data_IF_925181415511
#
_entry.id   IF_925181415511
#
_cell.length_a   1.000
_cell.length_b   1.000
_cell.length_c   1.000
_cell.angle_alpha   90.00
_cell.angle_beta   90.00
_cell.angle_gamma   90.00
#
_symmetry.space_group_name_H-M   'P 1'
#
loop_
_entity.id
_entity.type
_entity.pdbx_description
1 polymer ?
#
# COMPACT_ATOMS: atom_id res chain seq x y z
N UNK A 1 -4.79 -9.04 3.92
CA UNK A 1 -5.10 -7.86 4.25
C UNK A 1 -6.52 -8.13 4.40
N UNK A 2 -7.14 -7.12 5.17
CA UNK A 2 -8.69 -7.00 5.82
C UNK A 2 -8.89 -5.34 4.96
N UNK A 3 -10.12 -5.00 4.21
CA UNK A 3 -10.78 -3.94 4.08
C UNK A 3 -12.38 -3.93 4.47
N UNK A 4 -12.22 -3.05 5.34
CA UNK A 4 -14.06 -2.49 6.17
C UNK A 4 -14.08 -1.21 5.96
N UNK A 5 -15.49 -1.19 5.01
CA UNK A 5 -15.55 0.09 5.06
C UNK A 5 -16.49 0.75 6.59
N UNK A 6 -16.48 2.15 6.73
CA UNK A 6 -16.85 2.61 8.08
C UNK A 6 -17.53 3.76 7.91
N UNK A 7 -18.61 4.30 7.29
CA UNK A 7 -19.76 4.89 7.38
C UNK A 7 -20.71 5.05 8.56
N UNK A 8 -20.84 4.33 9.44
CA UNK A 8 -21.52 5.05 10.85
C UNK A 8 -21.16 4.04 12.00
N UNK A 9 -21.43 4.39 12.90
CA UNK A 9 -20.56 4.32 14.67
C UNK A 9 -20.81 2.51 14.77
N UNK A 10 -21.37 2.20 14.35
CA UNK A 10 -21.71 0.33 14.79
C UNK A 10 -20.98 -0.07 14.27
N UNK A 11 -20.48 0.41 12.81
CA UNK A 11 -19.39 -0.78 12.08
C UNK A 11 -17.65 -0.58 12.81
N UNK A 12 -17.62 0.55 13.43
CA UNK A 12 -16.21 0.92 14.29
C UNK A 12 -16.40 -0.08 15.44
N UNK A 13 -17.28 -0.94 15.86
CA UNK A 13 -17.56 -2.01 17.08
C UNK A 13 -16.94 -3.05 15.99
N UNK A 14 -17.78 -3.61 14.99
CA UNK A 14 -17.63 -4.59 13.85
C UNK A 14 -15.93 -4.09 13.54
N UNK A 15 -15.26 -3.28 13.26
CA UNK A 15 -13.80 -3.37 12.38
C UNK A 15 -13.10 -3.72 13.83
N UNK A 16 -13.38 -3.16 15.23
CA UNK A 16 -12.53 -3.09 16.27
C UNK A 16 -12.47 -5.01 16.54
N UNK A 17 -14.07 -5.46 16.38
CA UNK A 17 -13.49 -7.44 16.69
C UNK A 17 -12.78 -7.92 15.57
N UNK A 18 -13.33 -7.87 14.42
CA UNK A 18 -12.86 -8.50 13.18
C UNK A 18 -11.10 -7.73 13.73
N UNK A 19 -10.68 -6.70 13.66
CA UNK A 19 -8.96 -6.70 13.84
C UNK A 19 -8.62 -7.37 14.82
N UNK A 20 -9.17 -7.24 15.61
CA UNK A 20 -8.57 -7.83 17.57
C UNK A 20 -8.71 -9.27 17.26
N UNK A 21 -9.79 -9.77 16.29
CA UNK A 21 -9.47 -11.28 15.92
C UNK A 21 -8.42 -12.03 14.91
N UNK A 22 -8.15 -11.27 14.17
CA UNK A 22 -6.92 -11.26 12.79
C UNK A 22 -5.72 -10.87 14.05
N UNK A 23 -5.69 -10.15 14.65
CA UNK A 23 -4.11 -9.74 15.49
C UNK A 23 -4.06 -10.61 16.31
N UNK A 24 -5.00 -11.24 16.70
CA UNK A 24 -5.23 -12.55 17.92
C UNK A 24 -3.99 -14.23 16.97
N UNK A 25 -4.80 -14.14 16.07
CA UNK A 25 -4.75 -15.15 15.18
C UNK A 25 -3.23 -14.85 14.20
N UNK A 26 -2.69 -13.41 13.96
CA UNK A 26 -1.47 -13.50 14.04
C UNK A 26 -0.31 -13.56 15.22
N UNK A 27 -0.63 -13.95 16.49
CA UNK A 27 0.04 -13.85 17.76
C UNK A 27 0.36 -12.33 18.11
N UNK A 28 -0.23 -11.36 17.62
CA UNK A 28 0.24 -10.34 18.23
C UNK A 28 0.00 -10.19 19.85
N UNK A 29 0.53 -9.11 20.61
CA UNK A 29 0.73 -9.39 21.99
C UNK A 29 -0.45 -8.79 22.55
N UNK A 30 -1.15 -9.46 23.75
CA UNK A 30 -1.90 -9.01 24.81
C UNK A 30 -1.90 -7.52 24.52
N UNK A 31 -0.73 -6.68 25.27
CA UNK A 31 -0.07 -5.10 25.20
C UNK A 31 -0.92 -4.49 24.05
N UNK A 32 -0.19 -4.75 22.92
CA UNK A 32 -0.65 -4.69 20.77
C UNK A 32 -1.78 -4.90 21.15
N UNK A 33 -2.39 -5.51 21.03
CA UNK A 33 -4.24 -6.03 21.14
C UNK A 33 -5.30 -4.78 21.61
N UNK A 34 -4.80 -4.23 22.89
CA UNK A 34 -5.04 -3.49 23.53
C UNK A 34 -5.19 -1.86 22.62
N UNK A 35 -4.00 -1.70 22.73
CA UNK A 35 -3.10 -0.33 21.92
C UNK A 35 -4.20 -0.70 20.64
N UNK A 36 -4.37 -1.26 19.56
CA UNK A 36 -5.03 -1.65 18.19
C UNK A 36 -6.39 -1.13 18.45
N UNK A 37 -7.17 -1.47 19.29
CA UNK A 37 -8.37 -1.83 19.97
C UNK A 37 -8.92 -0.06 20.00
N UNK A 38 -8.31 0.60 20.71
CA UNK A 38 -7.94 2.07 20.50
C UNK A 38 -7.71 3.00 19.56
N UNK A 39 -7.01 2.19 18.84
CA UNK A 39 -6.32 2.88 17.66
C UNK A 39 -7.63 2.92 16.88
N UNK A 40 -8.32 1.87 16.47
CA UNK A 40 -9.12 1.31 15.92
C UNK A 40 -10.49 2.24 16.09
N UNK A 41 -10.88 2.50 17.25
CA UNK A 41 -12.01 3.07 17.55
C UNK A 41 -11.88 4.64 17.69
N UNK A 42 -10.93 4.83 17.79
CA UNK A 42 -10.96 6.55 17.55
C UNK A 42 -10.31 6.94 16.01
N UNK A 43 -9.69 6.07 15.40
CA UNK A 43 -9.52 6.39 13.62
C UNK A 43 -11.10 5.96 12.76
N UNK A 44 -12.22 4.95 13.61
CA UNK A 44 -13.34 4.60 12.92
C UNK A 44 -14.11 5.69 13.45
N UNK A 45 -14.23 6.21 14.56
CA UNK A 45 -15.09 7.58 15.11
C UNK A 45 -14.58 8.51 14.38
N UNK A 46 -13.18 9.25 14.41
CA UNK A 46 -12.92 10.21 13.15
C UNK A 46 -13.66 10.23 11.89
N UNK A 47 -13.52 8.57 11.10
CA UNK A 47 -14.16 8.48 9.86
C UNK A 47 -15.56 8.71 9.69
N UNK A 48 -16.25 8.60 11.01
CA UNK A 48 -17.58 8.99 11.32
C UNK A 48 -18.24 10.30 11.00
N UNK A 49 -17.17 11.05 12.01
CA UNK A 49 -17.62 11.99 12.78
C UNK A 49 -16.95 13.79 11.99
N UNK A 50 -15.91 13.19 10.95
CA UNK A 50 -15.22 14.23 10.23
C UNK A 50 -15.57 14.07 8.72
N UNK A 51 -15.18 13.08 8.35
CA UNK A 51 -15.08 12.96 7.05
C UNK A 51 -16.26 11.94 6.63
N UNK A 52 -17.50 11.85 6.99
CA UNK A 52 -18.53 11.71 6.36
C UNK A 52 -18.52 9.74 6.26
N UNK A 53 -17.82 9.59 6.60
CA UNK A 53 -17.32 8.19 6.37
C UNK A 53 -15.97 7.82 5.61
N UNK A 54 -15.18 6.63 5.49
CA UNK A 54 -14.37 6.42 5.01
C UNK A 54 -14.36 4.58 4.71
N UNK A 55 -13.01 4.34 5.21
CA UNK A 55 -12.67 2.95 5.45
C UNK A 55 -11.26 2.65 6.08
N UNK A 56 -10.83 1.16 6.94
CA UNK A 56 -10.03 1.03 7.56
C UNK A 56 -9.29 -0.17 6.96
N UNK A 57 -8.37 -0.11 6.59
CA UNK A 57 -7.39 -1.27 5.65
C UNK A 57 -6.44 -1.72 6.57
N UNK A 58 -6.54 -3.13 6.76
CA UNK A 58 -5.54 -3.60 8.12
C UNK A 58 -4.54 -4.53 6.91
N UNK A 59 -3.09 -4.45 7.54
CA UNK A 59 -2.36 -5.61 6.82
C UNK A 59 -1.80 -6.04 8.16
N UNK A 60 -1.88 -6.94 7.93
CA UNK A 60 -1.67 -8.20 9.18
C UNK A 60 0.03 -8.52 8.52
N UNK A 61 1.22 -8.18 9.44
CA UNK A 61 2.80 -8.52 8.96
C UNK A 61 3.24 -9.15 10.01
N UNK A 62 3.62 -10.66 9.59
CA UNK A 62 4.58 -11.16 10.52
C UNK A 62 5.91 -11.97 10.01
N UNK A 63 6.93 -11.70 10.35
CA UNK A 63 8.21 -12.43 10.45
C UNK A 63 8.93 -13.49 11.30
N UNK A 64 9.34 -14.52 11.17
CA UNK A 64 9.45 -15.18 12.34
C UNK A 64 8.50 -14.89 14.07
N UNK A 65 9.16 -14.70 14.87
CA UNK A 65 7.94 -14.42 16.13
C UNK A 65 7.72 -12.83 16.34
N UNK A 66 8.04 -11.64 15.63
CA UNK A 66 7.40 -10.57 15.16
C UNK A 66 6.38 -10.16 13.98
N UNK A 67 5.54 -9.69 15.19
CA UNK A 67 3.90 -8.97 14.72
C UNK A 67 4.32 -8.04 14.32
N UNK A 68 3.29 -7.35 13.69
CA UNK A 68 2.51 -6.14 13.61
C UNK A 68 1.39 -5.96 13.02
N UNK A 69 0.94 -4.91 13.19
CA UNK A 69 -0.44 -4.86 12.18
C UNK A 69 -0.45 -3.18 11.78
N UNK A 70 -0.73 -3.12 10.70
CA UNK A 70 -0.79 -1.70 10.25
C UNK A 70 -2.24 -1.11 10.07
N UNK A 71 -2.74 -0.33 10.22
CA UNK A 71 -3.97 0.19 10.41
C UNK A 71 -3.97 1.50 9.46
N UNK A 72 -4.49 1.66 8.59
CA UNK A 72 -4.51 2.61 7.51
C UNK A 72 -6.06 3.11 7.39
N UNK A 73 -6.37 4.41 8.14
CA UNK A 73 -7.77 5.22 7.80
C UNK A 73 -7.40 6.07 6.44
N UNK A 74 -8.48 5.25 6.02
CA UNK A 74 -8.85 6.53 4.47
C UNK A 74 -10.12 7.03 4.40
N UNK A 75 -10.39 8.34 3.78
CA UNK A 75 -11.68 8.54 3.51
C UNK A 75 -11.33 9.54 2.33
N UNK A 76 -12.97 10.38 2.18
CA UNK A 76 -12.65 10.96 0.62
C UNK A 76 -13.66 12.21 1.53
N UNK A 77 -13.60 12.81 2.93
CA UNK A 77 -14.17 14.35 3.50
C UNK A 77 -13.21 15.03 3.07
N UNK A 78 -13.25 16.20 3.73
CA UNK A 78 -12.97 17.75 3.28
C UNK A 78 -11.48 18.32 3.93
N UNK A 79 -11.25 17.21 4.39
CA UNK A 79 -9.32 16.94 5.22
C UNK A 79 -9.48 17.52 6.61
N UNK A 80 -8.45 17.53 6.73
CA UNK A 80 -8.12 18.51 8.56
C UNK A 80 -7.27 19.95 8.01
N UNK A 81 -7.83 20.78 8.50
CA UNK A 81 -7.43 22.05 8.38
C UNK A 81 -6.07 22.57 9.02
N UNK A 82 -6.28 22.29 10.67
CA UNK A 82 -4.96 21.89 11.06
C UNK A 82 -4.92 21.16 11.38
N UNK A 83 -3.64 20.20 11.17
CA UNK A 83 -3.26 18.83 11.47
C UNK A 83 -2.73 19.40 13.08
N UNK A 84 -1.85 20.18 13.12
CA UNK A 84 -0.78 20.38 14.63
C UNK A 84 -1.93 20.69 15.73
N UNK A 85 -3.44 21.34 15.88
CA UNK A 85 -4.12 21.66 16.32
C UNK A 85 -4.88 20.32 16.81
N UNK A 86 -4.88 19.29 15.53
CA UNK A 86 -5.64 18.14 15.58
C UNK A 86 -5.33 17.08 17.06
N UNK A 87 -3.98 17.38 16.71
CA UNK A 87 -2.88 16.44 17.35
C UNK A 87 -2.66 16.89 18.94
N UNK A 88 -3.10 18.22 19.06
CA UNK A 88 -3.29 18.78 20.50
C UNK A 88 -4.17 17.87 21.51
N UNK A 89 -3.34 17.61 22.59
CA UNK A 89 -4.60 16.63 23.29
C UNK A 89 -6.02 17.34 23.89
N UNK A 90 -6.97 16.74 23.58
CA UNK A 90 -8.16 16.86 23.73
C UNK A 90 -8.87 18.32 23.01
N UNK A 91 -8.29 18.37 21.83
CA UNK A 91 -8.79 18.91 20.81
C UNK A 91 -9.93 17.75 20.13
N UNK A 92 -11.36 18.70 20.46
CA UNK A 92 -12.17 17.99 19.08
C UNK A 92 -12.98 19.14 18.80
N UNK A 93 -13.43 19.34 17.68
CA UNK A 93 -14.79 20.38 16.90
C UNK A 93 -16.23 20.02 17.44
N UNK A 94 -15.94 18.81 18.03
CA UNK A 94 -17.48 17.59 18.70
C UNK A 94 -18.07 18.49 19.96
N UNK A 95 -19.46 18.73 19.99
CA UNK A 95 -19.38 19.45 21.11
C UNK A 95 -19.36 18.58 21.99
N UNK A 96 -19.88 19.31 23.70
CA UNK A 96 -19.49 18.60 24.96
C UNK A 96 -20.14 17.14 24.85
N UNK A 97 -21.56 16.80 24.01
CA UNK A 97 -22.08 15.80 24.53
C UNK A 97 -21.36 14.27 23.26
N UNK A 98 -20.82 14.86 22.52
CA UNK A 98 -20.26 13.90 21.56
C UNK A 98 -18.55 13.81 21.29
N UNK A 99 -17.59 13.79 22.88
CA UNK A 99 -16.42 14.05 22.82
C UNK A 99 -16.22 11.65 22.40
N UNK A 100 -15.28 11.61 21.54
CA UNK A 100 -15.11 10.21 21.38
C UNK A 100 -14.71 10.34 22.85
N UNK A 101 -14.24 9.04 23.12
CA UNK A 101 -13.64 8.00 24.13
C UNK A 101 -12.10 8.37 24.82
N UNK A 102 -11.25 8.94 23.81
CA UNK A 102 -10.14 9.38 24.06
C UNK A 102 -9.13 10.42 23.30
N UNK A 103 -8.58 11.51 23.52
CA UNK A 103 -7.77 12.13 23.00
C UNK A 103 -7.33 12.49 21.13
N UNK A 104 -8.17 11.80 20.42
CA UNK A 104 -8.57 12.00 19.03
C UNK A 104 -7.15 11.92 18.41
N UNK A 105 -6.61 12.53 17.58
CA UNK A 105 -5.59 11.73 16.61
C UNK A 105 -4.20 12.14 17.79
N UNK A 106 -4.47 12.79 18.54
CA UNK A 106 -3.26 13.05 19.56
C UNK A 106 -2.92 11.12 20.38
N UNK A 107 -3.84 10.56 20.68
CA UNK A 107 -4.40 9.64 21.44
C UNK A 107 -3.84 8.63 20.41
N UNK A 108 -4.22 8.58 19.08
CA UNK A 108 -3.68 7.64 18.11
C UNK A 108 -1.87 7.24 18.28
N UNK A 109 -1.51 9.04 17.89
CA UNK A 109 -0.04 8.93 17.29
C UNK A 109 0.78 8.08 18.73
N UNK A 110 0.29 8.65 20.24
CA UNK A 110 0.62 8.05 21.89
C UNK A 110 0.92 6.34 21.55
N UNK A 111 -0.10 6.08 21.01
CA UNK A 111 -0.59 4.62 20.95
C UNK A 111 0.09 3.86 20.04
N UNK A 112 0.22 4.64 18.83
CA UNK A 112 1.30 4.11 17.83
C UNK A 112 2.62 3.79 17.45
N UNK A 113 3.19 2.26 17.39
CA UNK A 113 4.80 2.02 17.27
C UNK A 113 5.21 3.03 16.10
N UNK A 114 4.04 3.36 14.99
CA UNK A 114 4.56 4.42 13.69
C UNK A 114 3.22 5.05 12.89
N UNK A 115 3.47 6.25 12.82
CA UNK A 115 2.15 7.24 12.73
C UNK A 115 3.05 7.98 11.36
N UNK A 116 1.91 8.09 10.00
CA UNK A 116 2.11 9.59 9.07
C UNK A 116 0.43 9.93 8.50
N UNK A 117 0.59 10.76 8.11
CA UNK A 117 -0.76 11.50 7.92
C UNK A 117 -0.78 12.25 6.66
N UNK A 118 -1.41 12.22 5.90
CA UNK A 118 -1.62 13.16 4.78
C UNK A 118 -3.06 13.34 4.37
N UNK A 119 -3.03 14.78 4.18
CA UNK A 119 -4.48 15.69 4.28
C UNK A 119 -4.72 16.69 3.53
N UNK A 120 -5.75 16.52 2.60
CA UNK A 120 -6.14 17.60 1.73
C UNK A 120 -7.27 17.86 1.53
N UNK A 121 -8.24 18.50 0.65
CA UNK A 121 -9.23 18.89 0.36
C UNK A 121 -9.77 17.52 -0.63
N UNK A 122 -8.88 16.96 -1.28
CA UNK A 122 -9.62 15.80 -1.32
C UNK A 122 -9.56 14.15 -0.12
N UNK A 123 -9.84 14.69 0.88
CA UNK A 123 -9.80 13.45 1.82
C UNK A 123 -8.51 13.33 2.53
N UNK A 124 -8.87 12.37 3.39
CA UNK A 124 -7.41 12.46 4.73
C UNK A 124 -7.00 10.78 4.76
N UNK A 125 -5.66 10.13 5.05
CA UNK A 125 -5.37 9.16 5.17
C UNK A 125 -4.41 9.43 6.39
N UNK A 126 -4.22 8.21 7.22
CA UNK A 126 -3.75 8.13 8.50
C UNK A 126 -3.22 6.56 7.96
N UNK A 127 -1.47 6.34 8.00
CA UNK A 127 -0.91 5.39 8.05
C UNK A 127 -0.84 5.14 9.95
N UNK A 128 -0.90 3.68 10.65
CA UNK A 128 -0.32 3.11 11.61
C UNK A 128 -0.14 2.15 11.50
N UNK A 129 1.28 1.94 12.48
CA UNK A 129 1.63 0.78 12.85
C UNK A 129 1.38 0.20 14.57
N UNK A 130 0.96 -0.60 14.66
CA UNK A 130 0.99 -1.81 16.26
C UNK A 130 1.64 -2.26 16.05
N UNK A 131 2.88 -3.00 16.88
CA UNK A 131 3.52 -4.20 17.02
C UNK A 131 5.00 -3.57 16.41
N UNK A 132 6.21 -4.76 16.59
CA UNK A 132 7.25 -4.83 15.80
C UNK A 132 7.42 -5.29 14.92
N UNK A 133 8.07 -5.39 13.70
CA UNK A 133 8.71 -6.51 12.39
C UNK A 133 10.11 -5.83 11.96
N UNK A 134 11.21 -6.51 12.81
CA UNK A 134 12.53 -6.28 12.31
C UNK A 134 12.16 -5.07 11.22
N UNK A 135 12.46 -3.90 11.02
CA UNK A 135 12.69 -3.00 10.38
C UNK A 135 13.91 -3.68 9.45
N UNK A 136 13.96 -3.16 8.05
CA UNK A 136 15.56 -2.99 7.22
C UNK A 136 15.45 -1.99 7.10
N UNK A 137 16.04 -1.35 8.53
CA UNK A 137 16.21 0.21 8.72
C UNK A 137 17.52 0.67 7.91
N UNK A 138 18.04 -0.38 7.60
CA UNK A 138 19.36 -0.07 6.37
C UNK A 138 18.83 -0.35 5.23
N UNK A 139 17.84 -0.17 4.85
CA UNK A 139 17.25 -0.14 3.21
C UNK A 139 17.51 0.92 2.39
N UNK A 140 18.11 1.58 1.39
CA UNK A 140 18.53 2.55 0.76
C UNK A 140 17.36 3.08 0.15
N UNK A 141 16.58 2.15 -0.30
CA UNK A 141 15.43 2.72 -0.89
C UNK A 141 13.97 2.16 0.15
N UNK A 142 12.86 3.02 0.64
CA UNK A 142 11.83 3.48 0.64
C UNK A 142 11.00 2.30 -0.10
N UNK A 143 10.26 1.37 0.04
CA UNK A 143 9.27 0.93 -0.76
C UNK A 143 7.95 0.15 0.48
N UNK A 144 7.06 0.42 -0.37
CA UNK A 144 5.32 0.40 0.41
C UNK A 144 4.47 -0.11 -0.45
N UNK A 145 4.24 -1.39 -0.48
CA UNK A 145 2.93 -2.17 -1.71
C UNK A 145 1.07 -2.12 -0.61
N UNK A 146 0.57 -1.88 -1.08
CA UNK A 146 -1.04 -1.97 -0.88
C UNK A 146 -1.61 -2.96 -1.87
N UNK A 147 -2.23 -3.77 -1.76
CA UNK A 147 -3.09 -5.17 -2.32
C UNK A 147 -4.32 -4.73 -1.59
N UNK A 148 -5.85 -4.47 -2.18
CA UNK A 148 -6.80 -4.03 -1.75
C UNK A 148 -7.82 -5.52 -2.92
N UNK A 149 -8.31 -6.80 -2.06
CA UNK A 149 -9.16 -7.73 -3.03
C UNK A 149 -10.29 -6.82 -3.76
N UNK A 150 -10.64 -7.29 -4.54
CA UNK A 150 -12.10 -7.24 -5.63
C UNK A 150 -12.84 -7.05 -4.07
N UNK A 151 -14.17 -5.61 -3.94
CA UNK A 151 -15.36 -5.46 -2.95
C UNK A 151 -16.07 -7.21 -2.98
N UNK A 152 -16.05 -7.90 -2.08
CA UNK A 152 -16.76 -9.27 -1.92
C UNK A 152 -15.90 -9.88 -1.66
N UNK A 153 -14.39 -10.16 -1.68
CA UNK A 153 -13.91 -11.16 -1.42
C UNK A 153 -12.41 -11.01 -0.18
N UNK A 154 -12.10 -11.99 0.18
CA UNK A 154 -11.31 -11.90 1.13
C UNK A 154 -9.85 -11.74 0.42
N UNK A 155 -10.08 -12.47 -0.79
CA UNK A 155 -8.23 -12.74 -1.41
C UNK A 155 -8.58 -12.30 -2.93
N UNK A 156 -7.41 -11.81 -3.21
CA UNK A 156 -7.27 -11.30 -4.49
C UNK A 156 -6.01 -11.15 -5.68
N UNK A 157 -6.25 -11.61 -6.90
CA UNK A 157 -5.36 -11.90 -7.93
C UNK A 157 -4.05 -10.96 -8.09
N UNK A 158 -3.82 -9.60 -7.64
CA UNK A 158 -3.33 -8.62 -7.51
C UNK A 158 -1.61 -9.24 -6.38
N UNK A 159 -0.76 -8.91 -6.80
CA UNK A 159 0.69 -9.26 -6.05
C UNK A 159 1.53 -8.63 -5.84
N UNK A 160 2.16 -7.99 -4.88
CA UNK A 160 3.90 -7.07 -4.96
C UNK A 160 4.82 -8.03 -4.06
N UNK A 161 6.03 -7.74 -4.25
CA UNK A 161 7.26 -8.11 -3.97
C UNK A 161 8.67 -7.19 -4.26
N UNK A 162 9.09 -7.12 -3.29
CA UNK A 162 10.22 -6.25 -2.92
C UNK A 162 11.46 -6.53 -2.09
N UNK A 163 12.46 -6.55 -2.92
CA UNK A 163 13.60 -6.86 -2.61
C UNK A 163 14.81 -6.45 -2.87
N UNK A 164 15.53 -5.48 -1.66
CA UNK A 164 17.04 -5.47 -1.89
C UNK A 164 18.23 -5.54 -1.64
N UNK A 165 18.77 -5.43 -3.19
CA UNK A 165 20.22 -5.53 -3.08
C UNK A 165 21.12 -4.66 -2.84
N UNK A 166 22.24 -5.02 -2.97
CA UNK A 166 23.00 -3.62 -2.46
C UNK A 166 22.80 -2.12 -3.46
N UNK A 167 22.88 -2.44 -4.22
CA UNK A 167 22.98 -1.02 -5.43
C UNK A 167 21.56 -0.87 -5.61
N UNK A 168 20.55 -1.69 -6.21
CA UNK A 168 19.60 -1.83 -6.79
C UNK A 168 18.35 -2.50 -5.76
N UNK A 169 16.88 -2.28 -5.74
CA UNK A 169 15.98 -2.81 -5.40
C UNK A 169 15.47 -3.60 -6.13
N UNK A 170 15.06 -4.53 -6.40
CA UNK A 170 13.92 -5.17 -7.37
C UNK A 170 12.47 -4.97 -6.74
N UNK A 171 11.35 -4.76 -7.55
CA UNK A 171 9.99 -4.32 -6.92
C UNK A 171 9.55 -5.11 -8.30
N UNK A 172 8.75 -6.21 -8.16
CA UNK A 172 7.44 -6.90 -8.84
C UNK A 172 5.90 -6.05 -8.51
N UNK A 173 5.01 -5.84 -9.18
CA UNK A 173 3.70 -5.60 -9.32
C UNK A 173 3.19 -6.40 -10.22
N UNK A 174 2.33 -7.07 -9.61
CA UNK A 174 1.33 -8.47 -10.34
C UNK A 174 -0.25 -8.16 -10.56
N UNK A 175 -0.54 -8.15 -11.92
CA UNK A 175 -2.35 -8.60 -11.74
C UNK A 175 -2.79 -9.57 -12.46
N UNK A 176 -2.78 -10.74 -11.71
CA UNK A 176 -3.17 -12.31 -12.21
C UNK A 176 -4.80 -12.61 -12.79
N UNK A 177 -5.00 -13.09 -13.76
CA UNK A 177 -6.32 -12.72 -14.60
C UNK A 177 -7.36 -13.41 -13.66
N UNK A 178 -7.98 -12.45 -13.52
CA UNK A 178 -9.66 -12.96 -12.61
C UNK A 178 -9.64 -12.70 -11.25
N UNK A 179 -9.93 -12.89 -10.41
CA UNK A 179 -10.07 -12.78 -8.96
C UNK A 179 -10.57 -13.78 -8.23
N UNK A 180 -10.48 -13.78 -6.80
CA UNK A 180 -10.93 -14.45 -5.84
C UNK A 180 -9.82 -15.53 -5.48
N UNK A 181 -10.25 -16.64 -4.66
CA UNK A 181 -9.08 -17.57 -3.99
C UNK A 181 -8.28 -18.15 -5.22
N UNK A 182 -8.62 -18.67 -6.69
CA UNK A 182 -7.87 -19.20 -7.26
C UNK A 182 -6.98 -18.26 -8.03
N UNK A 183 -7.12 -16.81 -8.11
CA UNK A 183 -6.36 -16.23 -8.43
C UNK A 183 -5.00 -15.86 -7.74
N UNK A 184 -5.98 -15.58 -6.52
CA UNK A 184 -4.72 -15.38 -4.93
C UNK A 184 -3.73 -16.51 -4.77
N UNK A 185 -3.71 -17.88 -5.52
CA UNK A 185 -3.44 -19.02 -5.28
C UNK A 185 -1.93 -18.95 -5.89
N UNK A 186 -2.66 -18.38 -7.02
CA UNK A 186 -1.01 -18.24 -8.32
C UNK A 186 -0.62 -16.74 -8.06
N UNK A 187 -1.19 -15.81 -7.41
CA UNK A 187 -0.27 -14.65 -6.79
C UNK A 187 0.87 -15.16 -5.78
N UNK A 188 -0.07 -16.14 -4.99
CA UNK A 188 1.61 -16.83 -3.90
C UNK A 188 2.20 -17.26 -4.83
N UNK A 189 1.95 -18.09 -5.54
CA UNK A 189 3.30 -18.90 -6.14
C UNK A 189 4.01 -17.74 -7.09
N UNK A 190 3.89 -16.65 -7.45
CA UNK A 190 4.53 -15.81 -8.18
C UNK A 190 5.30 -15.12 -7.23
N UNK A 191 4.99 -14.94 -6.44
CA UNK A 191 5.37 -14.01 -4.41
C UNK A 191 6.29 -14.95 -3.88
N UNK A 192 6.20 -16.06 -4.18
CA UNK A 192 7.27 -17.24 -3.53
C UNK A 192 8.42 -17.25 -4.56
N UNK A 193 7.96 -17.47 -5.80
CA UNK A 193 9.61 -17.91 -6.63
C UNK A 193 10.28 -16.06 -6.91
N UNK A 194 9.61 -15.24 -6.84
CA UNK A 194 10.22 -13.76 -6.69
C UNK A 194 11.12 -13.96 -5.09
N UNK A 195 10.70 -14.49 -3.94
CA UNK A 195 11.35 -14.37 -3.04
C UNK A 195 12.71 -15.23 -2.48
N UNK A 196 12.63 -16.73 -3.45
CA UNK A 196 13.58 -17.24 -3.25
C UNK A 196 14.72 -16.39 -3.96
N UNK A 197 14.82 -15.74 -5.32
CA UNK A 197 15.72 -15.20 -5.99
C UNK A 197 17.38 -14.61 -5.53
N UNK A 198 18.50 -14.95 -5.26
CA UNK A 198 19.39 -14.77 -4.77
C UNK A 198 19.95 -13.26 -4.95
N UNK A 199 20.38 -13.56 -6.54
CA UNK A 199 20.99 -11.91 -7.18
C UNK A 199 20.21 -12.68 -8.80
N UNK A 200 19.34 -11.56 -8.97
CA UNK A 200 18.52 -11.12 -10.73
C UNK A 200 18.26 -10.69 -11.15
N UNK A 201 18.90 -10.56 -12.66
CA UNK A 201 18.33 -9.87 -13.27
C UNK A 201 16.63 -9.54 -13.60
N UNK A 202 16.43 -8.49 -14.51
CA UNK A 202 14.58 -8.88 -14.50
C UNK A 202 14.80 -9.75 -15.46
N UNK A 203 15.29 -10.22 -16.68
CA UNK A 203 14.96 -11.28 -17.09
C UNK A 203 14.82 -12.88 -16.70
N UNK A 204 15.70 -13.00 -15.62
CA UNK A 204 15.99 -13.81 -14.43
C UNK A 204 14.54 -14.23 -13.49
N UNK A 205 14.18 -12.84 -13.41
CA UNK A 205 13.04 -12.61 -12.27
C UNK A 205 11.48 -13.12 -13.03
N UNK A 206 11.70 -12.40 -14.26
CA UNK A 206 10.58 -12.50 -15.61
C UNK A 206 10.62 -14.70 -16.06
N UNK A 207 11.38 -14.67 -15.94
CA UNK A 207 12.05 -16.51 -16.06
C UNK A 207 11.06 -17.09 -14.71
N UNK A 208 11.55 -16.57 -13.74
CA UNK A 208 11.24 -17.19 -12.82
C UNK A 208 9.77 -17.73 -11.83
N UNK A 209 9.46 -15.93 -12.63
CA UNK A 209 7.65 -15.73 -12.40
C UNK A 209 7.11 -16.88 -13.59
N UNK A 210 7.71 -16.68 -14.72
CA UNK A 210 6.86 -17.15 -15.92
C UNK A 210 7.15 -18.90 -15.73
N UNK A 211 8.07 -19.25 -15.12
CA UNK A 211 7.91 -21.09 -14.89
C UNK A 211 6.66 -21.32 -13.67
N UNK A 212 7.03 -20.16 -12.82
CA UNK A 212 6.14 -20.69 -11.16
C UNK A 212 4.34 -20.38 -12.17
N UNK A 213 4.35 -19.78 -13.23
CA UNK A 213 2.79 -19.21 -13.43
C UNK A 213 2.60 -20.31 -14.88
N UNK A 214 3.24 -21.34 -15.23
CA UNK A 214 3.27 -21.99 -16.41
C UNK A 214 1.82 -22.57 -15.97
N UNK A 215 1.37 -22.80 -17.45
CA UNK A 215 -0.26 -23.58 -17.08
C UNK A 215 -1.21 -23.18 -16.16
N UNK A 216 -0.62 -22.32 -15.77
CA UNK A 216 -1.88 -21.83 -14.52
C UNK A 216 -2.62 -20.77 -15.69
N UNK A 217 -3.47 -19.53 -14.88
CA UNK A 217 -4.14 -18.06 -15.47
C UNK A 217 -2.84 -16.97 -16.24
N UNK A 218 -1.79 -17.19 -15.25
CA UNK A 218 -0.86 -16.32 -16.12
C UNK A 218 -1.49 -14.78 -15.01
N UNK A 219 -0.20 -13.81 -15.76
CA UNK A 219 -0.39 -12.55 -14.74
C UNK A 219 -0.40 -11.77 -15.59
N UNK A 220 -0.15 -10.37 -16.20
CA UNK A 220 -0.15 -9.39 -16.37
C UNK A 220 1.14 -8.65 -15.00
N UNK A 221 2.08 -8.04 -15.71
CA UNK A 221 3.33 -7.98 -15.00
C UNK A 221 3.77 -6.25 -14.76
N UNK A 222 4.51 -5.81 -14.01
CA UNK A 222 6.11 -4.77 -14.11
C UNK A 222 6.68 -4.95 -13.32
N UNK A 223 7.89 -5.49 -13.66
CA UNK A 223 8.89 -5.75 -12.24
C UNK A 223 9.86 -4.32 -12.71
N UNK A 224 10.41 -4.07 -11.58
CA UNK A 224 11.38 -2.60 -11.79
C UNK A 224 12.64 -3.17 -10.87
N UNK A 225 13.76 -2.30 -11.46
CA UNK A 225 15.27 -2.75 -10.54
C UNK A 225 15.19 -0.92 -10.72
N UNK A 226 15.04 -0.52 -9.05
CA UNK A 226 15.59 1.08 -8.86
C UNK A 226 16.71 1.27 -8.23
N UNK A 227 17.48 1.82 -8.77
CA UNK A 227 19.03 1.90 -8.16
C UNK A 227 18.67 2.97 -7.08
N UNK A 228 19.97 2.67 -6.13
CA UNK A 228 19.28 3.83 -4.82
C UNK A 228 20.07 4.67 -5.16
N UNK A 229 20.86 5.23 -5.50
CA UNK A 229 21.29 6.76 -5.99
C UNK A 229 20.20 6.95 -7.55
N UNK A 230 20.15 8.50 -8.11
CA UNK A 230 19.52 8.86 -8.59
C UNK A 230 20.46 8.14 -10.32
N UNK A 231 20.02 7.85 -11.38
CA UNK A 231 20.63 7.12 -12.54
C UNK A 231 19.64 6.74 -13.39
N UNK A 232 19.70 5.35 -13.74
CA UNK A 232 18.76 4.47 -14.99
C UNK A 232 17.99 3.93 -14.18
N UNK A 233 16.67 3.75 -13.86
CA UNK A 233 15.70 2.89 -13.36
C UNK A 233 15.61 1.81 -14.55
N UNK A 234 15.49 0.83 -14.50
CA UNK A 234 15.46 -0.44 -15.28
C UNK A 234 14.16 -1.18 -15.12
N UNK A 235 13.37 -1.58 -16.20
CA UNK A 235 11.58 -1.64 -16.42
C UNK A 235 11.39 -2.99 -17.07
N UNK A 236 10.69 -3.89 -16.99
CA UNK A 236 10.37 -5.29 -17.93
C UNK A 236 8.44 -4.98 -17.57
N UNK A 237 8.02 -4.54 -18.54
CA UNK A 237 6.68 -4.39 -18.46
C UNK A 237 5.62 -5.25 -19.45
N UNK A 238 4.81 -6.66 -18.70
CA UNK A 238 4.03 -7.10 -19.70
C UNK A 238 2.26 -7.08 -19.35
N UNK A 239 1.43 -6.64 -20.46
CA UNK A 239 0.17 -6.23 -19.87
C UNK A 239 -0.35 -4.98 -19.90
N UNK A 240 -1.22 -4.80 -18.26
CA UNK A 240 -1.87 -3.39 -17.89
C UNK A 240 -1.20 -2.93 -16.63
N UNK A 241 -0.71 -3.33 -16.32
CA UNK A 241 -0.07 -2.77 -15.15
C UNK A 241 0.89 -1.55 -15.73
N UNK A 242 0.96 -0.44 -14.54
CA UNK A 242 1.59 1.06 -14.89
C UNK A 242 2.16 1.23 -13.99
N UNK A 243 3.42 1.84 -14.43
CA UNK A 243 4.54 2.65 -13.80
C UNK A 243 4.45 4.15 -14.33
N UNK A 244 4.60 5.21 -12.97
CA UNK A 244 4.51 6.18 -13.14
C UNK A 244 5.98 6.72 -12.07
N UNK A 245 7.12 7.45 -12.83
CA UNK A 245 8.13 8.27 -12.18
C UNK A 245 7.73 9.23 -11.78
N UNK A 246 7.79 9.90 -10.90
CA UNK A 246 7.08 11.39 -10.33
C UNK A 246 8.21 11.91 -9.76
N UNK A 247 8.64 13.20 -10.65
CA UNK A 247 10.08 13.87 -9.99
C UNK A 247 9.35 15.11 -8.91
N UNK A 248 10.46 15.21 -8.59
CA UNK A 248 9.78 16.78 -7.50
C UNK A 248 9.43 17.96 -8.08
N UNK A 249 9.76 18.10 -9.26
CA UNK A 249 9.34 19.32 -10.09
C UNK A 249 8.13 19.28 -10.97
N UNK A 250 7.34 18.48 -10.50
CA UNK A 250 5.85 17.55 -10.90
C UNK A 250 6.09 17.29 -12.75
N UNK A 251 7.50 17.06 -12.64
CA UNK A 251 7.60 16.14 -14.03
C UNK A 251 7.04 14.57 -13.83
N UNK A 252 5.99 14.13 -14.92
CA UNK A 252 5.58 12.70 -14.62
C UNK A 252 5.83 12.16 -15.98
N UNK A 253 7.09 10.69 -16.00
CA UNK A 253 7.04 9.73 -16.78
C UNK A 253 6.18 8.36 -16.61
N UNK A 254 5.35 8.47 -17.85
CA UNK A 254 4.87 6.52 -18.00
C UNK A 254 5.89 5.60 -18.11
N UNK A 255 5.90 4.69 -17.55
CA UNK A 255 6.75 3.56 -17.75
C UNK A 255 5.68 2.65 -18.47
N UNK A 256 6.24 2.22 -20.02
CA UNK A 256 5.53 1.80 -20.96
C UNK A 256 5.49 -0.05 -20.73
N UNK A 257 4.53 -0.62 -20.93
CA UNK A 257 4.82 -2.27 -20.88
C UNK A 257 3.64 -2.91 -22.20
N UNK A 258 4.42 -3.86 -22.61
CA UNK A 258 4.33 -4.70 -23.77
C UNK A 258 3.19 -5.08 -23.12
N UNK A 259 2.38 -5.52 -24.81
CA UNK A 259 0.93 -6.54 -24.75
C UNK A 259 1.67 -8.05 -24.42
N UNK A 260 1.20 -8.66 -23.62
CA UNK A 260 1.71 -10.06 -22.81
C UNK A 260 0.88 -9.94 -21.81
N UNK A 261 1.56 -11.55 -21.52
CA UNK A 261 0.81 -12.54 -19.81
C UNK A 261 2.31 -13.06 -19.76
N UNK A 262 3.02 -13.01 -18.00
CA UNK A 262 3.42 -13.44 -18.22
C UNK A 262 3.19 -15.05 -17.51
N UNK A 263 4.40 -15.93 -18.08
CA UNK A 263 4.05 -17.72 -18.09
C UNK A 263 3.19 -18.27 -19.31
N UNK A 264 2.77 -17.11 -20.09
CA UNK A 264 1.92 -17.57 -21.25
C UNK A 264 2.73 -16.81 -22.49
N UNK A 265 3.26 -15.70 -22.43
CA UNK A 265 3.85 -14.99 -23.85
C UNK A 265 5.47 -16.01 -24.25
N UNK A 266 5.38 -16.24 -25.89
CA UNK A 266 6.35 -17.25 -25.95
C UNK A 266 7.97 -16.42 -25.46
N UNK A 267 7.81 -15.23 -25.44
CA UNK A 267 9.23 -14.56 -25.58
C UNK A 267 8.98 -13.37 -24.38
N UNK A 268 10.38 -13.11 -23.34
CA UNK A 268 10.38 -12.20 -22.27
C UNK A 268 9.99 -10.59 -23.58
N UNK A 269 9.63 -9.99 -22.98
CA UNK A 269 10.04 -7.89 -23.55
C UNK A 269 11.10 -7.87 -23.65
N UNK A 270 11.50 -6.83 -23.96
CA UNK A 270 12.51 -5.88 -23.63
C UNK A 270 12.52 -4.93 -22.21
N UNK A 271 13.80 -5.34 -21.62
CA UNK A 271 14.46 -4.23 -20.36
C UNK A 271 14.02 -2.81 -21.31
N UNK A 272 13.59 -1.73 -20.68
CA UNK A 272 13.61 -0.28 -20.61
C UNK A 272 14.31 0.53 -19.70
N UNK A 273 15.19 1.59 -20.19
CA UNK A 273 15.69 1.91 -19.24
C UNK A 273 15.02 3.20 -19.49
N UNK A 274 15.39 4.21 -17.88
CA UNK A 274 14.16 5.42 -17.46
C UNK A 274 14.84 6.43 -16.95
N UNK A 275 14.99 7.78 -16.92
CA UNK A 275 15.57 8.26 -15.96
C UNK A 275 15.03 8.56 -14.54
N UNK A 276 15.66 8.66 -14.03
CA UNK A 276 15.53 8.41 -12.22
C UNK A 276 15.87 9.05 -11.32
N UNK A 277 15.58 10.24 -11.39
CA UNK A 277 16.08 12.04 -10.58
C UNK A 277 16.34 11.44 -9.24
N UNK A 278 16.97 12.48 -8.25
CA UNK A 278 17.20 12.40 -6.91
C UNK A 278 15.54 12.63 -6.30
N UNK A 279 15.48 12.37 -5.28
CA UNK A 279 13.86 12.48 -4.28
C UNK A 279 12.73 12.36 -5.75
N UNK A 280 13.00 11.48 -6.68
CA UNK A 280 11.68 10.92 -7.38
C UNK A 280 10.79 9.70 -6.40
N UNK A 281 9.32 9.79 -7.03
CA UNK A 281 8.38 8.75 -6.81
C UNK A 281 8.34 7.74 -7.38
N UNK A 282 8.41 6.20 -7.47
CA UNK A 282 8.13 5.30 -8.31
C UNK A 282 6.84 4.94 -8.01
N UNK A 283 5.43 4.93 -8.56
CA UNK A 283 4.34 4.54 -8.57
C UNK A 283 3.75 3.42 -9.60
N UNK A 284 3.96 1.97 -8.67
CA UNK A 284 3.41 1.21 -9.82
C UNK A 284 1.70 1.00 -9.46
N UNK A 285 0.90 0.70 -10.69
CA UNK A 285 -0.52 0.58 -10.52
C UNK A 285 -1.26 -0.73 -11.31
N UNK A 286 -1.97 -1.72 -10.85
CA UNK A 286 -2.99 -2.34 -11.26
C UNK A 286 -3.95 -1.64 -12.24
N UNK A 287 -4.84 -2.50 -12.78
CA UNK A 287 -5.99 -1.84 -13.58
C UNK A 287 -7.29 -1.88 -12.64
N UNK A 288 -7.32 -2.36 -11.67
CA UNK A 288 -8.03 -1.88 -10.57
C UNK A 288 -8.10 -0.28 -10.11
N UNK A 289 -6.87 0.70 -10.46
CA UNK A 289 -7.38 1.85 -10.59
C UNK A 289 -7.52 2.57 -11.72
N UNK A 290 -7.60 3.72 -11.66
CA UNK A 290 -7.37 4.57 -12.87
C UNK A 290 -6.43 5.46 -13.34
N UNK A 291 -6.43 5.81 -14.25
CA UNK A 291 -4.89 6.44 -14.79
C UNK A 291 -4.94 7.53 -13.68
N UNK A 292 -3.64 7.94 -13.76
CA UNK A 292 -3.56 9.99 -13.15
C UNK A 292 -4.45 10.67 -13.60
N UNK A 293 -4.79 11.19 -12.65
CA UNK A 293 -6.04 12.21 -12.60
C UNK A 293 -5.46 13.25 -13.66
N UNK A 294 -6.65 14.16 -14.37
CA UNK A 294 -6.25 15.37 -14.68
C UNK A 294 -5.49 16.44 -13.47
N UNK A 295 -5.20 16.44 -12.48
CA UNK A 295 -4.91 17.43 -11.48
C UNK A 295 -3.89 16.56 -10.89
N UNK A 296 -2.54 16.99 -10.38
CA UNK A 296 -1.49 16.28 -10.52
C UNK A 296 -1.92 16.25 -8.74
N UNK A 297 -0.63 14.93 -8.32
CA UNK A 297 -0.90 15.07 -6.86
C UNK A 297 -0.04 15.89 -6.40
N UNK A 298 -0.53 16.72 -5.25
CA UNK A 298 0.25 17.43 -4.59
C UNK A 298 1.62 17.39 -4.07
N UNK A 299 2.61 18.44 -3.94
CA UNK A 299 3.61 18.04 -4.03
C UNK A 299 4.37 17.47 -2.33
N UNK A 300 2.73 17.97 -1.44
CA UNK A 300 3.21 17.55 0.19
C UNK A 300 3.18 16.14 0.09
N UNK A 301 2.47 14.91 -0.95
CA UNK A 301 2.72 13.68 -0.78
C UNK A 301 4.23 13.19 -0.94
N UNK A 302 5.39 14.03 -1.34
CA UNK A 302 6.89 13.65 -1.61
C UNK A 302 7.79 13.27 -0.18
N UNK A 303 6.72 14.11 0.66
CA UNK A 303 7.26 13.75 2.67
C UNK A 303 6.33 13.13 3.05
N UNK A 304 5.87 12.17 2.89
CA UNK A 304 5.33 11.22 3.18
C UNK A 304 5.76 10.01 3.40
N UNK A 305 5.29 8.75 4.27
CA UNK A 305 5.59 7.52 3.98
C UNK A 305 4.95 7.10 2.95
N UNK A 306 5.63 5.98 1.77
CA UNK A 306 5.55 5.12 1.04
C UNK A 306 4.14 4.46 1.44
N UNK A 307 3.32 4.06 2.39
CA UNK A 307 2.34 3.30 2.59
C UNK A 307 1.23 4.39 2.77
N UNK A 308 2.02 5.17 3.06
CA UNK A 308 0.21 6.95 3.20
C UNK A 308 0.18 7.22 1.87
N UNK A 309 0.93 6.89 1.06
CA UNK A 309 1.03 7.50 -0.31
C UNK A 309 0.43 6.72 -1.31
N UNK A 310 0.72 5.20 -1.46
CA UNK A 310 -0.21 4.20 -1.68
C UNK A 310 -1.41 4.62 -1.25
N UNK A 311 -1.60 4.38 0.34
CA UNK A 311 -3.04 4.68 0.69
C UNK A 311 -3.73 5.58 -0.36
N UNK A 312 -3.62 6.86 -0.21
CA UNK A 312 -3.80 8.12 -0.72
C UNK A 312 -4.12 7.85 -2.28
N UNK A 313 -3.14 6.92 -2.65
CA UNK A 313 -3.18 6.98 -4.14
C UNK A 313 -4.14 6.00 -4.38
N UNK A 314 -4.43 4.86 -3.91
CA UNK A 314 -5.63 3.69 -3.61
C UNK A 314 -7.29 4.38 -3.69
N UNK A 315 -6.71 5.73 -2.53
CA UNK A 315 -8.18 5.75 -2.23
C UNK A 315 -8.95 6.88 -3.06
N UNK A 316 -8.18 7.50 -4.34
CA UNK A 316 -8.22 8.44 -5.12
C UNK A 316 -8.71 7.67 -6.11
N UNK A 317 -7.59 7.07 -6.74
CA UNK A 317 -8.38 6.13 -8.34
C UNK A 317 -8.90 4.73 -8.16
N UNK A 318 -9.25 4.22 -7.52
CA UNK A 318 -10.05 3.02 -6.89
C UNK A 318 -11.14 3.12 -7.92
N UNK A 319 -11.19 2.10 -9.31
CA UNK A 319 -12.75 1.54 -9.40
C UNK A 319 -13.87 1.27 -8.82
N UNK A 320 -13.47 0.70 -7.74
CA UNK A 320 -14.45 -0.05 -7.22
C UNK A 320 -14.78 -1.24 -7.55
N UNK A 321 -14.25 -1.72 -8.71
CA UNK A 321 -15.04 -2.96 -9.54
C UNK A 321 -13.80 -4.54 -9.29
N UNK A 322 -12.48 -4.47 -8.80
CA UNK A 322 -11.70 -5.31 -8.98
C UNK A 322 -10.42 -4.85 -8.02
N UNK A 323 -9.85 -6.19 -8.27
CA UNK A 323 -8.68 -6.18 -6.82
C UNK A 323 -7.27 -4.78 -7.25
N UNK A 324 -6.99 -4.63 -6.42
CA UNK A 324 -6.27 -3.05 -6.46
C UNK A 324 -4.86 -3.60 -6.06
N UNK A 325 -3.90 -3.08 -6.62
CA UNK A 325 -2.46 -2.77 -6.28
C UNK A 325 -1.81 -1.63 -6.35
N UNK A 326 -1.15 -1.11 -5.61
CA UNK A 326 -0.55 0.19 -5.75
C UNK A 326 0.94 -0.04 -5.07
N UNK A 327 1.77 0.08 -5.39
CA UNK A 327 3.25 0.39 -4.90
C UNK A 327 4.06 1.26 -5.05
N UNK A 328 4.75 2.37 -4.29
CA UNK A 328 5.18 3.11 -3.68
C UNK A 328 6.61 2.95 -3.59
N UNK A 329 7.37 3.54 -4.22
CA UNK A 329 9.02 3.49 -3.69
C UNK A 329 10.05 4.96 -3.89
N UNK A 330 10.78 5.59 -3.03
CA UNK A 330 11.39 6.26 -3.23
C UNK A 330 12.76 6.07 -2.25
N UNK A 331 14.37 6.51 -2.88
CA UNK A 331 15.53 6.55 -2.38
C UNK A 331 15.54 7.37 -0.76
N UNK A 332 15.77 6.65 -0.18
CA UNK A 332 16.15 7.17 1.15
C UNK A 332 16.94 8.59 1.07
N UNK A 333 16.11 9.91 1.56
CA UNK A 333 17.27 10.84 2.14
C UNK A 333 17.97 11.28 3.01
#
# INVERSE_FOLDING_TARGET
>A
MISLPVTELSQVGAARRKALHAAEMLGLSVDDRERLALVITEAGTNLVRHARGGEILLILRGAGDATAVDVIAVDEGPGIADVEAAMADGYTTAEPGDRGIGGGLGAIVRLSDSFDIHTDPRGTTVAITIGAIGQERDAALETAGLIVPKPGFDQGGDAFGSRCGTNTTLIMLMDVLGHGPAAASEAEKAVAAFAELEAASLEEMEGSIAEALRGGRGAAALLVELPHEAGKLRAMGLGNVRGEIMAPDAKHYGIPSTPGIVGSTAKAPRVTEHDWPNGALLILSTDGLRGGERAPEPSSLFFRDPMTIAATIYKRRRRGTDDCGVVVARARS
#
